data_IF_168902675827
#
_entry.id   IF_168902675827
#
_cell.length_a   1.000
_cell.length_b   1.000
_cell.length_c   1.000
_cell.angle_alpha   90.00
_cell.angle_beta   90.00
_cell.angle_gamma   90.00
#
_symmetry.space_group_name_H-M   'P 1'
#
loop_
_entity.id
_entity.type
_entity.pdbx_description
1 polymer ?
#
# COMPACT_ATOMS: atom_id res chain seq x y z
N UNK A 1 20.84 -4.21 -0.54
CA UNK A 1 20.66 -2.56 -1.11
C UNK A 1 19.68 -2.70 -2.25
N UNK A 2 19.12 -3.24 -3.14
CA UNK A 2 18.16 -3.53 -4.05
C UNK A 2 16.99 -3.74 -3.06
N UNK A 3 15.82 -2.67 -3.76
CA UNK A 3 14.66 -3.23 -3.19
C UNK A 3 13.97 -4.46 -4.12
N UNK A 4 13.21 -5.68 -2.92
CA UNK A 4 12.97 -6.62 -3.65
C UNK A 4 11.34 -6.40 -3.85
N UNK A 5 10.59 -7.41 -4.56
CA UNK A 5 8.99 -7.31 -4.36
C UNK A 5 9.01 -7.23 -2.96
N UNK A 6 9.32 -8.24 -2.60
CA UNK A 6 9.11 -8.83 -1.15
C UNK A 6 8.92 -7.61 -0.24
N UNK A 7 10.15 -7.16 -0.26
CA UNK A 7 10.00 -5.81 0.35
C UNK A 7 8.83 -4.42 0.18
N UNK A 8 8.85 -4.61 -1.18
CA UNK A 8 7.46 -3.47 -1.85
C UNK A 8 6.28 -3.38 -1.77
N UNK A 9 6.00 -5.23 -1.46
CA UNK A 9 4.83 -5.67 -0.71
C UNK A 9 4.55 -5.01 0.48
N UNK A 10 5.23 -4.95 1.80
CA UNK A 10 5.20 -4.18 2.73
C UNK A 10 4.46 -2.85 2.40
N UNK A 11 5.18 -1.72 1.83
CA UNK A 11 4.81 -0.52 1.13
C UNK A 11 2.78 -0.84 0.50
N UNK A 12 1.94 -2.05 0.19
CA UNK A 12 1.13 -2.43 -0.29
C UNK A 12 0.09 -2.87 0.90
N UNK A 13 0.79 -2.57 1.66
CA UNK A 13 -0.06 -3.43 3.11
C UNK A 13 -1.41 -2.25 3.10
N UNK A 14 -2.39 -2.21 4.11
CA UNK A 14 -3.42 -1.84 4.84
C UNK A 14 -3.24 -1.47 5.82
N UNK A 15 -2.24 -1.88 6.90
CA UNK A 15 -1.82 -1.26 7.99
C UNK A 15 -1.05 -0.07 7.72
N UNK A 16 -1.34 1.41 8.26
CA UNK A 16 -0.61 2.61 7.73
C UNK A 16 0.49 2.55 7.99
N UNK A 17 1.47 1.72 9.23
CA UNK A 17 2.70 1.65 9.78
C UNK A 17 3.56 1.04 8.21
N UNK A 18 2.84 -0.37 7.51
CA UNK A 18 3.20 -0.63 6.93
C UNK A 18 3.35 -0.11 5.62
N UNK A 19 2.15 0.95 5.49
CA UNK A 19 1.96 1.36 3.91
C UNK A 19 2.51 2.77 4.10
N UNK A 20 3.07 3.53 5.22
CA UNK A 20 4.24 4.70 4.93
C UNK A 20 5.31 3.90 5.27
N UNK A 21 5.93 3.26 4.54
CA UNK A 21 7.24 2.59 4.62
C UNK A 21 7.47 2.14 2.79
N UNK A 22 8.83 1.72 3.03
CA UNK A 22 9.68 1.43 1.79
C UNK A 22 9.21 2.03 0.57
N UNK A 23 9.36 3.23 0.53
CA UNK A 23 8.68 4.35 -0.69
C UNK A 23 9.75 3.75 -1.92
N UNK A 24 10.97 3.27 -1.86
CA UNK A 24 12.25 3.32 -2.83
C UNK A 24 11.56 2.24 -3.92
N UNK A 25 12.00 2.61 -5.13
CA UNK A 25 11.60 0.95 -6.07
C UNK A 25 12.95 0.59 -6.19
N UNK A 26 14.20 1.16 -6.42
CA UNK A 26 15.34 0.50 -7.12
C UNK A 26 16.68 0.41 -5.42
N UNK A 27 16.51 1.50 -5.17
CA UNK A 27 17.75 1.29 -3.62
C UNK A 27 17.24 1.67 -2.49
N UNK A 28 17.20 0.81 -1.64
CA UNK A 28 17.10 0.09 -0.59
C UNK A 28 17.90 1.46 0.61
N UNK A 29 18.74 1.98 -0.09
CA UNK A 29 19.58 2.82 1.12
C UNK A 29 18.81 3.92 1.20
N UNK A 30 17.96 4.85 0.22
CA UNK A 30 16.96 5.78 0.51
C UNK A 30 16.12 5.84 1.40
N UNK A 31 15.74 4.64 1.85
CA UNK A 31 14.51 4.07 2.88
C UNK A 31 15.41 4.01 4.09
N UNK A 32 16.30 3.80 4.33
CA UNK A 32 17.06 3.45 5.69
C UNK A 32 17.63 4.89 5.68
N UNK A 33 18.11 5.74 5.00
CA UNK A 33 18.79 7.49 5.34
C UNK A 33 17.20 8.02 5.69
N UNK A 34 16.13 7.90 5.10
CA UNK A 34 15.01 8.13 5.56
C UNK A 34 14.15 7.82 6.91
N UNK A 35 14.58 6.89 6.84
CA UNK A 35 13.85 5.89 9.13
C UNK A 35 12.44 5.21 8.19
N UNK A 36 12.46 5.14 6.92
CA UNK A 36 11.40 4.10 6.12
C UNK A 36 11.41 2.72 6.02
N UNK A 37 12.29 2.32 6.08
CA UNK A 37 13.01 0.82 5.61
C UNK A 37 12.12 -0.35 6.82
N UNK A 38 11.22 -1.07 6.25
CA UNK A 38 10.73 -1.86 7.40
C UNK A 38 10.83 -3.29 6.42
N UNK A 39 10.52 -4.53 7.37
CA UNK A 39 10.45 -5.45 7.20
C UNK A 39 9.63 -6.32 8.25
N UNK A 40 8.88 -7.47 7.50
CA UNK A 40 7.69 -7.75 7.92
C UNK A 40 7.96 -9.91 7.78
N UNK A 41 7.71 -10.44 9.16
CA UNK A 41 7.86 -11.77 9.22
C UNK A 41 6.43 -12.08 8.50
N UNK A 42 6.34 -13.15 8.02
CA UNK A 42 5.07 -13.61 7.43
C UNK A 42 3.96 -12.65 6.20
N UNK A 43 4.89 -12.43 5.03
CA UNK A 43 4.36 -11.48 4.19
C UNK A 43 3.41 -12.24 3.35
N UNK A 44 3.01 -13.54 3.15
CA UNK A 44 1.60 -13.87 3.10
C UNK A 44 0.69 -13.50 3.32
N UNK A 45 0.18 -12.91 4.45
CA UNK A 45 -0.49 -13.04 5.22
C UNK A 45 -0.95 -10.99 5.82
N UNK A 46 0.25 -10.38 4.65
CA UNK A 46 -0.91 -9.31 3.88
C UNK A 46 -1.85 -8.87 3.55
N UNK A 47 -2.38 -8.09 4.07
CA UNK A 47 -4.02 -7.79 3.21
C UNK A 47 -3.84 -6.50 2.65
N UNK A 48 -4.11 -6.42 1.06
CA UNK A 48 -3.40 -5.80 0.52
C UNK A 48 -4.86 -4.67 0.01
N UNK A 49 -4.59 -2.71 -0.42
CA UNK A 49 -5.18 -2.26 -1.17
C UNK A 49 -5.86 -1.10 -0.24
N UNK A 50 -7.00 -0.52 -0.07
CA UNK A 50 -7.35 0.98 0.28
C UNK A 50 -8.80 0.46 1.21
N UNK A 51 -9.03 0.24 2.17
CA UNK A 51 -10.04 0.11 2.63
C UNK A 51 -11.35 1.08 2.42
N UNK A 52 -11.00 2.11 2.35
CA UNK A 52 -12.21 3.11 1.02
C UNK A 52 -12.62 2.65 0.33
N UNK A 53 -11.91 1.91 -0.62
CA UNK A 53 -11.91 1.51 -1.64
C UNK A 53 -12.67 -0.48 -2.03
N UNK A 54 -13.36 -1.04 -0.76
CA UNK A 54 -13.81 -2.18 -0.85
C UNK A 54 -14.86 -2.37 -0.97
N UNK A 55 -16.06 -1.21 -1.66
CA UNK A 55 -17.00 -1.41 -2.19
C UNK A 55 -17.24 -2.36 -3.49
N UNK A 56 -17.69 -3.36 -3.94
CA UNK A 56 -17.82 -3.93 -5.34
C UNK A 56 -17.53 -3.29 -6.20
N UNK A 57 -18.38 -1.82 -6.25
CA UNK A 57 -18.68 -0.75 -7.45
C UNK A 57 -17.24 -0.26 -7.89
N UNK A 58 -15.74 -0.32 -6.73
CA UNK A 58 -14.95 0.56 -6.77
C UNK A 58 -14.07 -0.96 -7.05
N UNK A 59 -14.15 -2.09 -7.58
CA UNK A 59 -13.79 -2.94 -7.55
C UNK A 59 -14.10 -3.70 -9.17
N UNK A 60 -14.80 -2.71 -10.00
CA UNK A 60 -14.95 -2.89 -11.54
C UNK A 60 -13.45 -1.74 -12.09
N UNK A 61 -13.72 -2.10 -13.54
CA UNK A 61 -12.75 -1.27 -14.92
C UNK A 61 -13.32 -0.16 -14.16
N UNK A 62 -14.43 0.43 -14.54
CA UNK A 62 -15.39 1.46 -14.37
C UNK A 62 -15.32 2.20 -13.48
N UNK A 63 -15.05 1.67 -11.91
CA UNK A 63 -15.13 2.02 -10.71
C UNK A 63 -13.49 2.64 -10.42
N UNK A 64 -12.76 1.63 -10.88
CA UNK A 64 -10.92 2.07 -11.25
C UNK A 64 -10.25 3.27 -11.23
N UNK A 65 -11.46 3.48 -12.97
CA UNK A 65 -11.17 4.27 -14.27
C UNK A 65 -11.94 5.65 -13.18
N UNK A 66 -12.59 6.04 -12.48
CA UNK A 66 -13.78 6.63 -11.69
C UNK A 66 -12.72 7.47 -10.62
N UNK A 67 -11.90 6.37 -9.58
CA UNK A 67 -11.37 7.06 -8.70
C UNK A 67 -10.48 8.30 -8.33
N UNK A 68 -9.64 8.67 -9.72
CA UNK A 68 -8.90 9.68 -9.56
C UNK A 68 -9.97 11.09 -9.87
N UNK A 69 -11.29 11.07 -10.12
CA UNK A 69 -12.12 11.82 -10.51
C UNK A 69 -13.47 12.07 -9.33
N UNK A 70 -13.59 11.17 -8.57
CA UNK A 70 -14.20 11.37 -7.62
C UNK A 70 -13.45 11.23 -6.00
N UNK A 71 -14.38 12.16 -4.90
CA UNK A 71 -13.96 12.15 -3.69
C UNK A 71 -13.45 10.81 -3.37
N UNK A 72 -12.31 10.57 -2.59
CA UNK A 72 -11.95 8.81 -1.58
C UNK A 72 -13.66 8.64 -0.97
N UNK A 73 -14.23 7.56 -0.87
CA UNK A 73 -15.20 7.10 -0.30
C UNK A 73 -14.64 7.48 1.65
N UNK A 74 -15.66 7.62 1.82
CA UNK A 74 -15.99 7.72 2.98
C UNK A 74 -15.32 6.25 4.18
N UNK A 75 -14.71 6.14 4.73
CA UNK A 75 -13.83 4.90 5.66
C UNK A 75 -15.56 4.51 6.52
N UNK A 76 -15.86 4.02 6.37
CA UNK A 76 -16.82 2.73 7.54
C UNK A 76 -16.10 3.10 8.88
N UNK A 77 -16.91 3.52 9.85
CA UNK A 77 -16.31 4.06 11.42
C UNK A 77 -15.35 2.78 11.63
N UNK A 78 -14.63 2.43 12.12
CA UNK A 78 -14.43 1.33 13.12
C UNK A 78 -15.36 0.56 13.78
#
# INVERSE_FOLDING_TARGET
LFVTPDMHKIHHSRLPRELNSNYSTVFSCWDRLAGTFRMRPHLETIDFGLSEYDDPDWQTLLGMWKTPFSPPPSQPAP
#
